data_IF_187327372788
#
_entry.id   IF_187327372788
#
_cell.length_a   1.000
_cell.length_b   1.000
_cell.length_c   1.000
_cell.angle_alpha   90.00
_cell.angle_beta   90.00
_cell.angle_gamma   90.00
#
_symmetry.space_group_name_H-M   'P 1'
#
loop_
_entity.id
_entity.type
_entity.pdbx_description
1 polymer ?
#
# COMPACT_ATOMS: atom_id res chain seq x y z
N UNK A 1 6.41 -5.94 -14.44
CA UNK A 1 5.00 -6.34 -14.77
C UNK A 1 4.50 -7.53 -15.20
N UNK A 2 4.30 -9.20 -14.73
CA UNK A 2 4.73 -10.39 -15.60
C UNK A 2 3.40 -10.85 -15.72
N UNK A 3 2.44 -10.15 -15.62
CA UNK A 3 0.44 -10.63 -16.19
C UNK A 3 0.86 -10.78 -17.53
N UNK A 4 1.78 -9.79 -18.38
CA UNK A 4 1.40 -9.45 -19.83
C UNK A 4 2.32 -10.86 -20.91
N UNK A 5 2.70 -11.94 -19.83
CA UNK A 5 3.36 -12.94 -20.35
C UNK A 5 2.28 -14.00 -20.11
N UNK A 6 1.29 -13.94 -19.23
CA UNK A 6 0.54 -15.16 -18.55
C UNK A 6 -0.93 -14.82 -19.18
N UNK A 7 -1.55 -13.99 -20.17
CA UNK A 7 -3.22 -13.40 -20.48
C UNK A 7 -4.22 -14.01 -18.65
N UNK A 8 -3.36 -12.76 -18.09
CA UNK A 8 -4.25 -12.83 -17.35
C UNK A 8 -4.85 -11.50 -16.68
N UNK A 9 -6.49 -11.59 -16.41
CA UNK A 9 -7.11 -10.73 -16.11
C UNK A 9 -6.72 -9.55 -15.30
N UNK A 10 -6.07 -8.22 -15.23
CA UNK A 10 -5.49 -7.74 -14.03
C UNK A 10 -6.64 -6.97 -13.21
N UNK A 11 -6.57 -7.09 -11.62
CA UNK A 11 -7.89 -6.50 -11.22
C UNK A 11 -7.43 -5.20 -10.32
N UNK A 12 -7.79 -4.09 -10.54
CA UNK A 12 -7.73 -2.72 -9.43
C UNK A 12 -8.29 -3.31 -8.47
N UNK A 13 -7.73 -3.15 -7.36
CA UNK A 13 -8.22 -3.45 -5.56
C UNK A 13 -7.31 -2.28 -4.98
N UNK A 14 -8.39 -1.37 -4.62
CA UNK A 14 -8.53 -0.36 -3.31
C UNK A 14 -8.40 -0.42 -1.97
N UNK A 15 -7.50 -0.34 -1.06
CA UNK A 15 -8.02 -0.59 0.75
C UNK A 15 -8.06 0.59 1.11
N UNK A 16 -9.24 1.43 1.76
CA UNK A 16 -9.73 2.06 2.69
C UNK A 16 -8.93 2.18 4.18
N UNK A 17 -8.58 2.75 4.84
CA UNK A 17 -8.34 2.48 6.27
C UNK A 17 -7.01 1.96 6.64
N UNK A 18 -6.32 1.73 5.79
CA UNK A 18 -4.98 0.83 5.81
C UNK A 18 -4.60 1.82 6.52
N UNK A 19 -4.11 3.17 6.48
CA UNK A 19 -3.48 3.90 7.64
C UNK A 19 -3.25 3.81 8.91
N UNK A 20 -4.98 3.80 9.50
CA UNK A 20 -5.56 4.13 10.73
C UNK A 20 -4.91 2.35 11.35
N UNK A 21 -5.06 1.28 10.42
CA UNK A 21 -4.32 0.28 11.69
C UNK A 21 -3.13 0.33 12.32
N UNK A 22 -2.41 1.35 12.10
CA UNK A 22 -0.84 1.47 12.32
C UNK A 22 -0.19 2.56 12.45
N UNK A 23 -0.34 3.20 14.06
CA UNK A 23 0.35 4.45 13.90
C UNK A 23 1.70 4.19 14.08
N UNK A 24 2.46 5.14 12.63
CA UNK A 24 3.95 5.54 12.84
C UNK A 24 4.40 5.61 14.07
N UNK A 25 4.86 5.51 14.81
CA UNK A 25 5.56 6.95 15.93
C UNK A 25 6.64 8.25 15.49
N UNK A 26 6.60 8.99 15.28
CA UNK A 26 7.25 10.00 15.31
C UNK A 26 8.90 9.46 14.84
N UNK A 27 9.30 9.91 14.10
CA UNK A 27 10.69 9.30 13.72
C UNK A 27 11.22 10.45 12.64
N UNK A 28 11.73 11.63 13.25
CA UNK A 28 11.84 12.50 12.64
C UNK A 28 13.74 12.47 12.85
N UNK A 29 14.48 12.83 11.63
CA UNK A 29 16.06 12.30 11.65
C UNK A 29 16.53 12.98 12.72
N UNK A 30 17.54 12.43 13.52
CA UNK A 30 18.40 12.27 14.55
C UNK A 30 17.88 11.42 15.82
N UNK A 31 16.50 11.49 15.84
CA UNK A 31 15.90 10.88 17.23
C UNK A 31 16.54 9.48 17.41
N UNK A 32 16.80 9.28 18.71
CA UNK A 32 17.03 7.70 19.36
C UNK A 32 16.09 6.46 18.64
N UNK A 33 15.23 6.85 18.43
CA UNK A 33 14.52 5.55 17.81
C UNK A 33 14.99 5.59 16.27
N UNK A 34 15.18 6.51 15.51
CA UNK A 34 15.64 6.38 14.25
C UNK A 34 17.25 5.83 14.31
N UNK A 35 18.06 6.33 15.04
CA UNK A 35 19.25 5.81 15.09
C UNK A 35 19.07 4.13 15.84
N UNK A 36 18.09 3.71 16.54
CA UNK A 36 18.33 2.23 16.45
C UNK A 36 17.78 1.52 15.62
N UNK A 37 17.06 1.79 14.65
CA UNK A 37 16.21 1.69 13.46
C UNK A 37 16.83 1.17 12.34
N UNK A 38 18.09 2.26 12.25
CA UNK A 38 18.85 2.51 11.38
C UNK A 38 20.44 1.58 11.77
N UNK A 39 20.70 1.43 12.93
CA UNK A 39 21.57 -0.15 13.36
C UNK A 39 20.91 -1.37 13.04
N UNK A 40 19.60 -1.68 13.10
CA UNK A 40 19.02 -2.67 13.51
C UNK A 40 18.65 -3.24 11.75
N UNK A 41 18.42 -1.64 11.29
CA UNK A 41 18.07 -2.46 9.34
C UNK A 41 19.93 -2.70 9.16
N UNK A 42 20.58 -2.23 9.43
CA UNK A 42 22.11 -2.44 9.35
C UNK A 42 22.65 -3.91 9.59
N UNK A 43 22.15 -4.25 11.05
CA UNK A 43 22.36 -5.99 11.34
C UNK A 43 21.12 -7.04 10.95
N UNK A 44 20.15 -6.56 10.43
CA UNK A 44 19.09 -7.55 10.23
C UNK A 44 18.72 -7.17 8.44
N UNK A 45 19.61 -6.45 8.25
CA UNK A 45 18.53 -6.25 6.47
C UNK A 45 17.73 -5.15 6.13
N UNK A 46 16.47 -5.32 7.25
CA UNK A 46 15.56 -4.68 7.45
C UNK A 46 15.02 -3.43 8.78
N UNK A 47 14.72 -3.06 8.57
CA UNK A 47 13.84 -2.11 9.60
C UNK A 47 12.29 -2.39 10.53
N UNK A 48 13.20 -2.95 11.76
CA UNK A 48 11.58 -3.66 12.45
C UNK A 48 10.93 -2.16 12.59
N UNK A 49 9.85 -2.19 12.31
CA UNK A 49 8.91 -0.87 12.21
C UNK A 49 8.41 -0.93 13.47
N UNK A 50 8.75 0.19 14.22
CA UNK A 50 7.87 0.58 15.71
C UNK A 50 6.84 1.24 15.36
N UNK A 51 5.92 0.16 15.09
CA UNK A 51 4.50 0.90 15.33
C UNK A 51 3.93 1.50 17.13
N UNK A 52 3.64 2.19 17.05
CA UNK A 52 2.07 2.33 18.17
C UNK A 52 1.28 1.27 18.17
N UNK A 53 0.97 0.65 18.40
CA UNK A 53 0.23 -0.46 18.47
C UNK A 53 -0.50 -1.55 19.87
N UNK A 54 -1.09 -2.57 19.86
CA UNK A 54 -1.85 -3.40 20.94
C UNK A 54 -0.60 -4.62 21.22
N UNK A 55 -0.08 -4.74 22.27
CA UNK A 55 1.57 -5.55 23.10
C UNK A 55 0.25 -6.84 23.28
N UNK A 56 0.94 -7.85 23.47
CA UNK A 56 0.88 -9.16 23.73
C UNK A 56 0.83 -8.94 25.55
N UNK A 57 1.13 -7.87 26.25
CA UNK A 57 1.05 -7.83 27.57
C UNK A 57 0.81 -6.36 28.46
N UNK A 58 0.35 -5.53 27.32
CA UNK A 58 -0.26 -4.15 27.68
C UNK A 58 -0.24 -3.29 26.20
N UNK A 59 -1.24 -2.44 27.09
CA UNK A 59 -2.12 -1.88 25.70
C UNK A 59 -0.97 -0.55 25.03
N UNK A 60 -0.20 -0.38 25.57
CA UNK A 60 0.70 0.78 25.11
C UNK A 60 1.74 0.66 23.83
N UNK A 61 2.33 -0.85 23.69
CA UNK A 61 3.84 -1.35 22.86
C UNK A 61 3.03 -2.20 22.44
N UNK A 62 3.27 -2.45 20.97
CA UNK A 62 3.19 -3.81 20.41
C UNK A 62 2.74 -3.93 19.05
N UNK A 63 2.85 -4.95 17.94
CA UNK A 63 3.18 -5.14 16.35
C UNK A 63 1.94 -5.21 16.43
N UNK A 64 0.64 -5.41 16.95
CA UNK A 64 -0.41 -5.81 16.10
C UNK A 64 -1.08 -4.57 15.97
N UNK A 65 -2.14 -4.62 14.37
CA UNK A 65 -2.43 -3.36 14.23
C UNK A 65 -3.75 -3.05 15.19
N UNK A 66 -4.21 -1.64 15.23
CA UNK A 66 -5.25 -1.95 15.63
C UNK A 66 -6.43 -2.03 15.32
N UNK A 67 -7.74 -2.44 15.75
CA UNK A 67 -9.19 -2.94 15.57
C UNK A 67 -9.73 -1.53 14.89
N UNK A 68 -9.27 -1.13 13.72
CA UNK A 68 -10.24 -0.50 12.87
C UNK A 68 -10.38 -1.08 11.55
N UNK A 69 -11.80 -0.79 10.68
CA UNK A 69 -12.21 -1.50 9.47
C UNK A 69 -11.46 -0.92 8.27
N UNK A 70 -11.07 -2.01 7.59
CA UNK A 70 -10.94 -2.00 6.48
C UNK A 70 -11.61 -2.12 5.42
N UNK A 71 -11.55 -1.06 4.43
CA UNK A 71 -12.75 -1.12 3.25
C UNK A 71 -12.05 -1.57 2.28
N UNK A 72 -12.37 -2.75 1.48
CA UNK A 72 -11.65 -3.10 0.00
C UNK A 72 -12.38 -2.73 -0.86
N UNK A 73 -12.36 -2.27 -1.99
CA UNK A 73 -13.03 -2.23 -2.96
C UNK A 73 -12.31 -2.93 -4.47
N UNK A 74 -13.25 -4.09 -4.77
CA UNK A 74 -12.51 -4.33 -6.17
C UNK A 74 -13.61 -3.85 -7.61
N UNK A 75 -12.69 -3.58 -8.25
CA UNK A 75 -12.79 -2.83 -9.44
C UNK A 75 -13.27 -3.67 -10.62
N UNK A 76 -13.56 -3.35 -11.88
CA UNK A 76 -13.64 -4.02 -13.11
C UNK A 76 -12.19 -4.76 -13.36
N UNK A 77 -12.65 -6.15 -13.63
CA UNK A 77 -11.14 -6.88 -14.25
C UNK A 77 -10.73 -6.04 -15.25
N UNK A 78 -9.42 -5.63 -15.72
CA UNK A 78 -8.91 -4.98 -17.09
C UNK A 78 -8.03 -6.72 -18.14
N UNK A 79 -8.47 -6.80 -18.77
CA UNK A 79 -8.22 -7.94 -19.39
C UNK A 79 -6.63 -7.25 -20.75
N UNK A 80 -5.71 -8.31 -20.11
CA UNK A 80 -4.49 -8.18 -20.68
C UNK A 80 -4.24 -8.76 -21.85
N UNK A 81 -3.94 -8.59 -22.83
CA UNK A 81 -3.40 -9.11 -24.06
C UNK A 81 -2.15 -10.04 -23.91
N UNK A 82 -1.92 -10.89 -24.83
CA UNK A 82 -0.39 -12.02 -24.44
C UNK A 82 0.22 -11.16 -25.58
N UNK A 83 1.23 -10.74 -24.51
CA UNK A 83 2.16 -10.52 -25.76
C UNK A 83 3.57 -10.93 -25.71
N UNK A 84 4.22 -11.59 -26.69
CA UNK A 84 5.51 -12.48 -26.11
C UNK A 84 6.58 -11.91 -26.14
N UNK A 85 6.90 -10.77 -26.48
CA UNK A 85 8.08 -10.21 -26.42
C UNK A 85 7.45 -8.38 -25.95
N UNK A 86 7.25 -8.71 -24.77
CA UNK A 86 6.61 -6.93 -24.23
C UNK A 86 7.52 -5.69 -24.46
N UNK A 87 7.24 -4.80 -25.01
CA UNK A 87 7.78 -3.21 -24.91
C UNK A 87 7.74 -2.70 -23.69
N UNK A 88 8.68 -1.74 -23.45
CA UNK A 88 8.29 -1.07 -22.40
C UNK A 88 7.47 -0.15 -22.16
N UNK A 89 6.70 0.37 -23.48
CA UNK A 89 5.63 1.19 -24.34
C UNK A 89 4.24 0.44 -23.33
N UNK A 90 4.11 -0.85 -23.82
CA UNK A 90 2.85 -1.77 -23.40
C UNK A 90 3.18 -2.35 -22.21
N UNK A 91 4.13 -2.01 -21.54
CA UNK A 91 3.97 -2.49 -19.83
C UNK A 91 3.42 -0.98 -19.05
N UNK A 92 3.69 0.24 -20.04
CA UNK A 92 3.78 1.40 -19.24
C UNK A 92 2.15 2.09 -19.92
N UNK A 93 1.95 1.31 -21.05
CA UNK A 93 0.24 2.00 -21.16
C UNK A 93 -0.52 0.73 -20.54
N UNK A 94 -0.17 -0.71 -20.04
CA UNK A 94 -1.01 -1.34 -19.28
C UNK A 94 -1.24 -0.67 -17.71
N UNK A 95 -0.07 -0.20 -17.39
CA UNK A 95 0.31 0.40 -16.22
C UNK A 95 -0.86 1.73 -15.87
N UNK A 96 -0.73 2.65 -16.83
CA UNK A 96 -1.19 3.45 -16.71
C UNK A 96 -2.78 3.23 -16.80
N UNK A 97 -3.42 2.09 -17.81
CA UNK A 97 -4.87 1.85 -17.18
C UNK A 97 -4.96 1.67 -15.86
N UNK A 98 -4.26 0.86 -15.15
CA UNK A 98 -4.09 0.04 -13.99
C UNK A 98 -4.13 1.08 -12.89
N UNK A 99 -3.58 2.05 -13.13
CA UNK A 99 -3.18 3.55 -11.94
C UNK A 99 -4.49 4.68 -12.52
N UNK A 100 -5.01 4.83 -13.54
CA UNK A 100 -5.98 5.16 -13.88
C UNK A 100 -7.60 4.74 -13.41
N UNK A 101 -7.67 3.43 -13.30
CA UNK A 101 -8.88 2.48 -12.39
C UNK A 101 -8.67 2.37 -11.36
N UNK A 102 -7.70 2.18 -10.65
CA UNK A 102 -7.43 2.71 -9.20
C UNK A 102 -8.15 4.04 -8.35
N UNK A 103 -7.57 4.89 -9.25
CA UNK A 103 -7.68 6.40 -9.16
C UNK A 103 -9.27 6.45 -9.25
N UNK A 104 -9.55 5.67 -10.01
CA UNK A 104 -11.57 6.13 -10.41
C UNK A 104 -12.16 5.56 -9.38
N UNK A 105 -11.30 4.33 -9.07
CA UNK A 105 -12.05 3.56 -7.47
C UNK A 105 -12.34 4.66 -6.19
N UNK A 106 -11.10 5.30 -5.87
CA UNK A 106 -10.63 6.13 -4.72
C UNK A 106 -11.51 7.14 -5.06
N UNK A 107 -11.87 7.97 -6.36
CA UNK A 107 -12.50 9.07 -6.26
C UNK A 107 -13.96 9.04 -5.92
N UNK A 108 -14.25 7.30 -6.70
CA UNK A 108 -15.78 7.03 -6.82
C UNK A 108 -16.01 6.88 -4.78
N UNK A 109 -15.39 6.55 -4.19
CA UNK A 109 -15.37 6.03 -2.69
C UNK A 109 -15.02 6.86 -1.63
N UNK A 110 -13.83 7.81 -2.05
CA UNK A 110 -13.07 8.73 -1.06
C UNK A 110 -14.21 9.51 0.10
N UNK A 111 -15.15 10.05 -0.33
CA UNK A 111 -16.24 10.78 0.43
C UNK A 111 -17.02 9.96 1.43
N UNK A 112 -16.99 8.35 1.19
CA UNK A 112 -17.44 7.76 1.99
C UNK A 112 -16.57 7.09 2.95
N UNK A 113 -15.23 6.64 2.61
CA UNK A 113 -14.40 6.39 2.96
C UNK A 113 -13.20 6.64 3.81
N UNK A 114 -12.75 8.23 3.16
CA UNK A 114 -11.86 8.46 3.25
C UNK A 114 -11.98 10.36 3.23
N UNK A 115 -12.90 10.76 4.04
CA UNK A 115 -13.30 12.52 3.43
C UNK A 115 -11.97 13.29 3.85
N UNK A 116 -11.94 14.16 2.57
CA UNK A 116 -10.80 15.00 2.65
C UNK A 116 -9.21 14.83 2.05
N UNK A 117 -9.30 13.11 2.35
CA UNK A 117 -8.44 12.95 1.73
C UNK A 117 -7.55 12.91 0.20
N UNK A 118 -6.18 12.82 -0.22
CA UNK A 118 -5.97 12.75 -0.96
C UNK A 118 -4.81 11.87 -1.76
N UNK A 119 -5.39 11.26 -3.37
CA UNK A 119 -4.50 9.97 -3.67
C UNK A 119 -3.08 10.15 -3.70
N UNK A 120 -2.07 9.85 -2.93
CA UNK A 120 -0.80 10.05 -4.04
C UNK A 120 -0.07 8.96 -4.63
N UNK A 121 -0.78 8.92 -6.27
CA UNK A 121 -0.14 8.11 -6.97
C UNK A 121 0.44 8.83 -8.03
N UNK A 122 1.94 8.88 -8.11
CA UNK A 122 2.91 9.66 -9.66
C UNK A 122 3.38 8.91 -10.42
#
# INVERSE_FOLDING_TARGET
MNVIFISASLVPVFAFGENDIFQQAENPKGSSLRQLQDKLKSFLGFSLPFFRGRGMFQYNYGLLPYRKPITVIIGKPIDVEKISEPTEEDIKTLHQKYIDSLTALFEEHKEKYAPGSKLLLS
#
